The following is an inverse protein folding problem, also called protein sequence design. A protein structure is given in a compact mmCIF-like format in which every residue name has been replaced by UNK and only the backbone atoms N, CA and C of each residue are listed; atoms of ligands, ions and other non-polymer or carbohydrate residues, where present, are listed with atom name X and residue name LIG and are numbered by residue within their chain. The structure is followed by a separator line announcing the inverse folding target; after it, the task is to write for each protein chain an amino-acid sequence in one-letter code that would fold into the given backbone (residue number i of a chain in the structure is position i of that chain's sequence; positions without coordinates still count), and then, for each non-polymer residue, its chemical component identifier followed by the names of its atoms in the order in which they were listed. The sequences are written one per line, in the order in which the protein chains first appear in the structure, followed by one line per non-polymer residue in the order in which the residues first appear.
data_IF_153133380029
#
_entry.id   IF_153133380029
#
_cell.length_a   1.000
_cell.length_b   1.000
_cell.length_c   1.000
_cell.angle_alpha   90.00
_cell.angle_beta   90.00
_cell.angle_gamma   90.00
#
_symmetry.space_group_name_H-M   'P 1'
#
loop_
_entity.id
_entity.type
_entity.pdbx_description
1 polymer ?
#
# COMPACT_ATOMS: atom_id res chain seq x y z
N UNK A 1 15.90 -3.91 13.34
CA UNK A 1 15.11 -4.00 11.81
C UNK A 1 13.54 -3.85 12.53
N UNK A 2 12.76 -3.76 13.70
CA UNK A 2 11.73 -3.58 13.93
C UNK A 2 11.27 -1.77 13.89
N UNK A 3 12.12 -1.32 14.39
CA UNK A 3 12.27 0.12 14.60
C UNK A 3 12.39 0.85 12.95
N UNK A 4 12.92 0.31 12.24
CA UNK A 4 13.39 0.53 11.14
C UNK A 4 11.89 0.55 10.12
N UNK A 5 11.68 -0.60 10.12
CA UNK A 5 9.83 -0.58 9.81
C UNK A 5 9.17 -0.06 10.15
N UNK A 6 9.15 0.70 11.23
CA UNK A 6 8.18 1.75 12.35
C UNK A 6 8.47 2.78 11.49
N UNK A 7 9.70 3.25 11.30
CA UNK A 7 9.59 4.81 10.91
C UNK A 7 9.28 4.74 9.15
N UNK A 8 9.50 3.68 8.24
CA UNK A 8 9.22 3.36 7.25
C UNK A 8 7.77 3.25 7.16
N UNK A 9 7.07 2.81 7.91
CA UNK A 9 4.92 2.90 7.99
C UNK A 9 5.08 4.24 8.15
N UNK A 10 5.78 4.98 9.61
CA UNK A 10 5.06 6.20 9.52
C UNK A 10 5.28 7.12 8.43
N UNK A 11 6.69 7.10 7.74
CA UNK A 11 6.49 7.92 6.64
C UNK A 11 5.43 8.18 5.52
N UNK A 12 4.78 6.75 5.30
CA UNK A 12 3.72 5.81 4.74
C UNK A 12 2.81 6.74 4.96
N UNK A 13 1.96 6.80 6.32
CA UNK A 13 1.11 7.09 6.93
C UNK A 13 1.34 8.41 6.74
N UNK A 14 2.00 9.30 7.17
CA UNK A 14 2.16 10.97 6.87
C UNK A 14 2.25 11.21 5.56
N UNK A 15 2.75 10.19 4.56
CA UNK A 15 3.02 10.76 2.83
C UNK A 15 0.89 10.45 1.95
N UNK A 16 0.49 9.03 2.72
CA UNK A 16 -1.07 9.13 2.44
C UNK A 16 -2.01 10.56 2.99
N UNK A 17 -1.58 10.78 4.21
CA UNK A 17 -2.55 11.63 5.00
C UNK A 17 -2.41 12.81 4.07
N UNK A 18 -0.87 13.39 3.89
CA UNK A 18 -0.56 14.79 2.91
C UNK A 18 -1.28 14.83 1.51
N UNK A 19 -1.08 13.63 0.89
CA UNK A 19 -1.83 13.31 -0.46
C UNK A 19 -3.76 13.61 -0.28
N UNK A 20 -4.14 13.04 1.12
CA UNK A 20 -5.44 12.84 1.01
C UNK A 20 -6.03 14.17 1.75
N UNK A 21 -5.14 15.26 1.83
CA UNK A 21 -5.54 16.57 2.88
C UNK A 21 -5.20 17.59 1.73
N UNK A 22 -4.19 17.46 1.52
CA UNK A 22 -3.32 18.50 0.66
C UNK A 22 -4.00 18.77 -1.18
N UNK A 23 -4.28 17.78 -1.51
CA UNK A 23 -4.54 17.63 -2.97
C UNK A 23 -6.13 17.60 -2.94
N UNK A 24 -6.81 18.66 -2.38
CA UNK A 24 -8.01 18.59 -2.27
C UNK A 24 -8.58 19.37 -3.33
N UNK A 25 -8.38 20.06 -4.64
CA UNK A 25 -8.84 20.86 -5.33
C UNK A 25 -9.56 20.63 -7.09
N UNK A 26 -9.51 18.83 -7.04
CA UNK A 26 -10.42 18.71 -8.03
C UNK A 26 -10.91 17.18 -7.89
N UNK A 27 -11.22 16.43 -6.56
CA UNK A 27 -10.97 14.98 -6.39
C UNK A 27 -12.54 14.61 -6.38
N UNK A 28 -13.14 14.06 -7.33
CA UNK A 28 -14.29 13.61 -7.52
C UNK A 28 -14.37 11.80 -5.95
N UNK A 29 -13.78 12.02 -5.71
CA UNK A 29 -14.13 11.19 -4.63
C UNK A 29 -14.73 11.17 -3.73
N UNK A 30 -16.07 10.94 -3.84
CA UNK A 30 -17.05 10.52 -2.40
C UNK A 30 -16.31 10.65 -1.48
N UNK A 31 -17.09 12.02 -0.44
CA UNK A 31 -16.28 12.29 0.69
C UNK A 31 -16.06 10.80 1.85
N UNK A 32 -16.85 9.47 1.24
CA UNK A 32 -17.02 8.70 2.05
C UNK A 32 -15.71 7.57 1.78
N UNK A 33 -15.49 7.67 0.52
CA UNK A 33 -14.74 6.84 -0.09
C UNK A 33 -13.20 7.59 0.74
N UNK A 34 -12.85 8.68 0.24
CA UNK A 34 -11.81 9.94 1.52
C UNK A 34 -11.70 9.26 2.92
N UNK A 35 -12.62 9.41 3.46
CA UNK A 35 -12.68 9.28 5.10
C UNK A 35 -12.71 7.55 5.08
N UNK A 36 -12.95 6.77 4.09
CA UNK A 36 -12.73 5.07 4.34
C UNK A 36 -11.06 4.80 4.35
N UNK A 37 -10.40 5.54 3.63
CA UNK A 37 -8.99 5.58 3.76
C UNK A 37 -8.23 6.33 4.74
N UNK A 38 -8.17 7.07 4.96
CA UNK A 38 -8.34 8.08 6.75
C UNK A 38 -8.33 6.67 7.66
N UNK A 39 -9.50 6.14 7.83
CA UNK A 39 -10.06 5.37 8.99
C UNK A 39 -9.02 4.55 8.72
N UNK A 40 -8.94 3.58 7.78
CA UNK A 40 -8.46 2.59 7.33
C UNK A 40 -6.62 2.57 7.87
N UNK A 41 -6.09 3.29 7.12
CA UNK A 41 -4.75 3.88 7.42
C UNK A 41 -4.27 3.69 8.87
N UNK A 42 -5.31 5.10 9.75
CA UNK A 42 -4.62 5.60 10.56
C UNK A 42 -5.07 4.47 12.21
N UNK A 43 -6.28 3.44 11.51
CA UNK A 43 -6.58 2.44 12.02
C UNK A 43 -5.11 1.25 12.09
N UNK A 44 -4.71 0.80 11.07
CA UNK A 44 -3.02 -0.08 10.59
C UNK A 44 -1.97 0.72 11.77
N UNK A 45 -1.94 1.91 11.69
CA UNK A 45 -1.06 2.83 12.32
C UNK A 45 -1.09 2.57 13.92
N UNK A 46 -1.79 2.67 14.36
CA UNK A 46 -2.53 2.48 15.88
C UNK A 46 -2.00 1.06 15.85
N UNK A 47 -2.63 -0.41 15.54
CA UNK A 47 -2.30 -1.37 15.76
C UNK A 47 -1.16 -1.69 15.31
N UNK A 48 0.15 -1.30 14.78
CA UNK A 48 1.31 -1.19 14.41
C UNK A 48 2.05 -0.56 15.76
N UNK A 49 1.47 0.79 15.94
CA UNK A 49 2.12 1.27 17.38
C UNK A 49 2.06 0.47 18.51
N UNK A 50 0.83 0.10 18.75
CA UNK A 50 0.90 -0.80 20.13
C UNK A 50 1.43 -2.28 20.52
N UNK A 51 1.66 -2.94 18.77
CA UNK A 51 2.72 -3.66 19.06
C UNK A 51 4.30 -3.22 19.03
N UNK A 52 5.06 -2.25 18.26
CA UNK A 52 5.69 -2.15 18.64
C UNK A 52 5.92 -1.35 20.21
N UNK A 53 5.14 -1.17 20.80
CA UNK A 53 4.86 -0.74 22.01
C UNK A 53 5.34 -1.72 22.97
N UNK A 54 4.20 -2.92 22.96
CA UNK A 54 4.37 -4.05 23.54
C UNK A 54 5.97 -4.87 23.45
N UNK A 55 6.68 -5.07 22.28
CA UNK A 55 7.27 -5.65 22.19
C UNK A 55 8.76 -4.58 22.60
N UNK A 56 8.73 -3.52 23.04
CA UNK A 56 9.38 -2.90 23.35
C UNK A 56 9.36 -3.07 25.00
N UNK A 57 8.59 -2.81 25.55
CA UNK A 57 8.19 -3.18 27.16
C UNK A 57 8.70 -4.62 27.47
N UNK A 58 8.41 -5.69 26.45
CA UNK A 58 8.59 -6.87 26.82
C UNK A 58 10.17 -7.21 26.71
N UNK A 59 10.99 -6.42 25.51
CA UNK A 59 12.29 -6.63 25.80
C UNK A 59 12.95 -5.87 26.72
N UNK A 60 12.68 -4.79 27.16
CA UNK A 60 13.02 -4.37 28.38
C UNK A 60 13.13 -4.99 29.62
N UNK A 61 11.93 -6.23 30.18
CA UNK A 61 12.25 -6.58 30.87
C UNK A 61 12.62 -8.02 31.14
N UNK A 62 12.61 -8.15 29.59
CA UNK A 62 13.21 -9.31 29.24
C UNK A 62 15.35 -9.15 29.41
N UNK A 63 15.63 -8.16 29.30
CA UNK A 63 16.82 -7.40 28.68
C UNK A 63 17.81 -6.51 29.86
N UNK A 64 16.59 -6.11 30.95
CA UNK A 64 17.01 -5.35 31.78
C UNK A 64 16.94 -5.45 33.08
N UNK A 65 15.53 -5.65 33.60
CA UNK A 65 14.55 -5.88 34.70
C UNK A 65 14.75 -7.66 35.11
N UNK A 66 14.64 -8.44 34.02
CA UNK A 66 15.02 -9.50 34.82
C UNK A 66 16.13 -10.45 34.08
N UNK A 67 17.14 -9.54 33.98
CA UNK A 67 17.97 -10.14 33.17
C UNK A 67 19.13 -11.38 34.54
N UNK A 68 19.05 -11.05 35.91
CA UNK A 68 19.35 -11.42 36.52
C UNK A 68 18.80 -12.69 37.41
N UNK A 69 17.38 -12.60 37.18
CA UNK A 69 16.42 -13.85 37.73
C UNK A 69 16.91 -15.30 37.57
N UNK A 70 16.34 -16.00 38.51
CA UNK A 70 16.30 -17.36 38.41
C UNK A 70 16.16 -18.11 37.20
N UNK A 71 17.30 -18.49 36.90
CA UNK A 71 16.97 -19.02 35.34
C UNK A 71 17.44 -17.98 33.93
N UNK A 72 18.02 -17.26 34.58
CA UNK A 72 18.31 -15.76 33.14
C UNK A 72 17.03 -16.03 32.20
N UNK A 73 16.89 -14.81 31.18
CA UNK A 73 16.47 -14.66 30.02
C UNK A 73 15.85 -15.99 29.20
N UNK A 74 16.25 -17.07 29.14
CA UNK A 74 14.86 -18.08 29.26
C UNK A 74 13.76 -18.42 29.91
N UNK A 75 14.27 -18.55 31.38
CA UNK A 75 13.44 -19.02 31.89
C UNK A 75 12.31 -17.80 32.29
N UNK A 76 12.76 -16.83 32.27
CA UNK A 76 11.51 -15.64 31.74
C UNK A 76 10.85 -15.60 30.30
N UNK A 77 11.47 -16.21 28.95
CA UNK A 77 10.76 -16.68 28.16
C UNK A 77 9.59 -17.19 28.19
N UNK A 78 9.80 -18.34 28.97
CA UNK A 78 8.81 -19.69 29.29
C UNK A 78 8.03 -19.49 30.54
N UNK A 79 8.04 -18.79 31.58
CA UNK A 79 7.21 -18.85 32.69
C UNK A 79 6.23 -17.15 32.32
N UNK A 80 6.99 -16.27 31.43
CA UNK A 80 5.79 -14.95 31.38
C UNK A 80 5.41 -15.05 29.62
N UNK A 81 4.95 -15.96 28.98
CA UNK A 81 4.35 -16.46 27.82
C UNK A 81 3.03 -15.51 27.53
N UNK A 82 2.06 -15.66 28.55
CA UNK A 82 0.56 -14.99 28.71
C UNK A 82 0.40 -14.14 29.67
N UNK A 83 1.33 -12.77 29.69
CA UNK A 83 0.54 -11.88 30.36
C UNK A 83 0.07 -10.87 29.40
N UNK A 84 -1.17 -10.30 29.84
CA UNK A 84 -2.31 -9.44 29.57
C UNK A 84 -1.51 -8.29 28.23
N UNK A 85 -0.32 -7.83 28.39
CA UNK A 85 0.17 -6.90 27.42
C UNK A 85 0.95 -7.93 26.04
N UNK A 86 1.27 -9.01 26.15
CA UNK A 86 1.80 -9.90 25.27
C UNK A 86 0.60 -10.17 24.15
N UNK A 87 -0.72 -10.91 25.05
CA UNK A 87 -2.17 -10.98 24.47
C UNK A 87 -2.39 -10.07 23.49
N UNK A 88 -2.28 -8.70 23.93
CA UNK A 88 -3.08 -7.69 23.39
C UNK A 88 -1.56 -7.12 21.85
N UNK A 89 -0.47 -6.91 22.25
CA UNK A 89 0.59 -7.54 21.36
C UNK A 89 0.17 -8.36 19.97
N UNK A 90 -0.28 -9.47 20.49
CA UNK A 90 -0.14 -10.35 19.20
C UNK A 90 -1.77 -10.15 18.79
N UNK A 91 -2.83 -10.44 19.58
CA UNK A 91 -4.18 -9.20 19.06
C UNK A 91 -4.17 -8.37 18.20
N UNK A 92 -3.13 -7.58 18.02
CA UNK A 92 -3.15 -6.44 17.62
C UNK A 92 -2.52 -6.48 15.81
N UNK A 93 -1.21 -8.01 16.33
CA UNK A 93 -0.99 -8.20 14.78
C UNK A 93 -1.95 -9.06 13.91
N UNK A 94 -2.75 -9.91 15.04
CA UNK A 94 -3.91 -10.79 13.68
C UNK A 94 -4.71 -9.41 13.52
N UNK A 95 -4.77 -8.44 13.95
CA UNK A 95 -5.96 -7.49 13.39
C UNK A 95 -5.49 -7.07 12.63
N UNK A 96 -4.55 -6.65 12.57
CA UNK A 96 -3.62 -5.83 11.14
C UNK A 96 -3.87 -6.65 10.72
N UNK A 97 -3.43 -7.97 10.17
CA UNK A 97 -3.35 -9.27 8.75
C UNK A 97 -5.11 -9.13 8.38
N UNK A 98 -5.95 -9.45 9.49
CA UNK A 98 -7.22 -9.18 8.99
C UNK A 98 -7.78 -8.38 8.31
N UNK A 99 -7.58 -7.00 8.78
CA UNK A 99 -7.85 -6.04 7.68
C UNK A 99 -6.63 -5.46 6.96
N UNK A 100 -5.71 -5.70 6.44
CA UNK A 100 -4.86 -6.06 5.40
C UNK A 100 -5.71 -6.65 4.14
N UNK A 101 -6.27 -8.21 4.67
CA UNK A 101 -6.94 -9.48 3.64
C UNK A 101 -8.44 -8.47 3.40
N UNK A 102 -8.98 -7.83 4.50
CA UNK A 102 -10.38 -7.51 4.20
C UNK A 102 -10.19 -6.37 2.92
N UNK A 103 -9.21 -5.84 3.18
CA UNK A 103 -9.03 -4.78 1.86
C UNK A 103 -8.76 -5.03 0.51
N UNK A 104 -7.91 -6.15 0.57
CA UNK A 104 -7.67 -6.86 -0.79
C UNK A 104 -8.93 -7.46 -1.17
N UNK A 105 -9.45 -8.29 -0.97
CA UNK A 105 -10.80 -8.74 -0.50
C UNK A 105 -11.83 -7.38 -1.11
N UNK A 106 -11.85 -6.70 -0.53
CA UNK A 106 -12.74 -5.47 -1.09
C UNK A 106 -11.91 -4.92 -2.55
N UNK A 107 -10.96 -4.58 -2.62
CA UNK A 107 -10.17 -4.21 -3.94
C UNK A 107 -11.03 -5.18 -5.02
N UNK A 108 -10.72 -6.97 -5.14
CA UNK A 108 -10.86 -7.98 -6.04
C UNK A 108 -12.31 -7.76 -6.40
N UNK A 109 -13.46 -7.57 -4.74
CA UNK A 109 -14.69 -7.57 -5.05
C UNK A 109 -15.17 -6.17 -6.38
N UNK A 110 -14.56 -4.93 -6.18
CA UNK A 110 -14.89 -3.87 -7.08
C UNK A 110 -14.34 -4.57 -8.58
N UNK A 111 -13.31 -4.87 -8.19
CA UNK A 111 -12.35 -5.32 -9.84
C UNK A 111 -13.25 -6.23 -10.50
N UNK A 112 -13.47 -7.15 -10.03
CA UNK A 112 -14.75 -7.99 -10.96
C UNK A 112 -15.73 -7.85 -10.96
N UNK A 113 -16.60 -6.54 -10.57
CA UNK A 113 -17.79 -6.11 -11.09
C UNK A 113 -19.00 -7.09 -10.46
N UNK A 114 -18.84 -7.83 -9.48
CA UNK A 114 -19.92 -8.52 -9.29
C UNK A 114 -19.89 -10.29 -9.01
N UNK A 115 -18.59 -10.59 -10.14
CA UNK A 115 -18.59 -11.83 -10.42
C UNK A 115 -18.58 -12.70 -9.39
N UNK A 116 -19.11 -13.05 -8.48
CA UNK A 116 -19.19 -14.11 -7.30
C UNK A 116 -18.21 -15.26 -7.53
N UNK A 117 -18.24 -15.70 -8.47
CA UNK A 117 -17.76 -17.41 -8.41
C UNK A 117 -16.26 -17.19 -8.11
N UNK A 118 -15.56 -16.08 -8.60
CA UNK A 118 -13.95 -15.53 -8.70
C UNK A 118 -13.65 -15.09 -7.21
N UNK A 119 -14.91 -14.45 -6.12
CA UNK A 119 -14.68 -14.30 -4.81
C UNK A 119 -15.04 -15.32 -3.90
N UNK A 120 -15.91 -16.14 -4.20
CA UNK A 120 -16.13 -17.41 -2.96
C UNK A 120 -14.77 -17.99 -2.44
N UNK A 121 -13.99 -18.66 -3.09
CA UNK A 121 -12.79 -18.72 -2.86
C UNK A 121 -11.91 -17.93 -1.79
N UNK A 122 -11.63 -17.07 -2.52
CA UNK A 122 -10.74 -15.88 -1.70
C UNK A 122 -11.54 -15.90 0.06
N UNK A 123 -13.05 -15.68 -0.24
CA UNK A 123 -13.51 -15.41 0.97
C UNK A 123 -13.74 -16.67 2.40
N UNK A 124 -13.55 -17.93 1.27
CA UNK A 124 -13.79 -19.08 2.25
C UNK A 124 -12.39 -19.24 3.04
N UNK A 125 -11.53 -19.45 2.14
CA UNK A 125 -10.03 -18.92 2.81
C UNK A 125 -9.79 -18.17 4.27
N UNK A 126 -10.25 -16.56 3.53
CA UNK A 126 -10.42 -15.71 4.43
C UNK A 126 -11.26 -16.40 6.04
N UNK A 127 -12.62 -16.77 5.93
CA UNK A 127 -13.07 -16.91 6.97
C UNK A 127 -12.66 -18.35 7.37
N UNK A 128 -11.56 -19.08 7.12
CA UNK A 128 -11.01 -20.12 7.60
C UNK A 128 -9.50 -19.99 8.54
N UNK A 129 -9.16 -18.51 8.03
CA UNK A 129 -8.17 -18.05 8.44
C UNK A 129 -8.42 -17.69 9.72
N UNK A 130 -9.24 -16.60 9.46
CA UNK A 130 -10.04 -15.62 10.98
C UNK A 130 -10.86 -16.82 11.84
N UNK A 131 -10.71 -17.84 11.38
CA UNK A 131 -11.48 -18.86 12.39
C UNK A 131 -9.95 -19.88 13.66
N UNK A 132 -8.99 -19.91 12.65
CA UNK A 132 -7.43 -20.20 13.22
C UNK A 132 -6.70 -18.89 14.18
N UNK A 133 -6.83 -17.88 13.53
CA UNK A 133 -6.38 -16.77 14.35
C UNK A 133 -6.88 -16.79 15.38
N UNK A 134 -8.32 -16.83 15.96
CA UNK A 134 -9.19 -16.58 16.98
C UNK A 134 -8.62 -18.29 18.12
N UNK A 135 -8.74 -19.46 17.21
CA UNK A 135 -7.68 -20.56 18.32
C UNK A 135 -6.79 -20.09 18.60
N UNK A 136 -5.37 -19.32 17.75
CA UNK A 136 -4.31 -19.19 17.75
C UNK A 136 -4.22 -18.05 19.22
N UNK A 137 -5.08 -16.97 19.26
CA UNK A 137 -5.47 -16.38 20.13
C UNK A 137 -5.96 -16.70 21.49
N UNK A 138 -6.61 -17.55 21.31
CA UNK A 138 -7.41 -18.06 22.95
C UNK A 138 -6.26 -18.92 23.68
N UNK A 139 -5.65 -19.86 22.55
CA UNK A 139 -4.19 -20.65 23.33
C UNK A 139 -3.31 -19.51 23.59
N UNK A 140 -2.61 -18.29 23.26
CA UNK A 140 -2.19 -17.84 23.18
C UNK A 140 -2.42 -17.26 24.88
N UNK A 141 -3.84 -16.67 25.05
CA UNK A 141 -4.29 -16.35 26.26
C UNK A 141 -4.20 -17.19 27.64
N UNK A 142 -4.44 -18.52 27.09
CA UNK A 142 -4.07 -19.50 28.52
C UNK A 142 -3.31 -20.53 28.12
N UNK A 143 -1.65 -20.54 28.07
CA UNK A 143 -1.19 -21.35 27.94
C UNK A 143 -1.24 -22.60 29.31
N UNK A 144 -2.08 -23.70 29.16
CA UNK A 144 -1.76 -24.93 30.30
C UNK A 144 -3.47 -25.23 30.35
N UNK A 145 -4.61 -24.54 29.45
CA UNK A 145 -5.73 -25.50 29.20
C UNK A 145 -5.79 -26.41 28.47
N UNK A 146 -5.45 -27.73 28.48
CA UNK A 146 -5.37 -28.89 27.43
C UNK A 146 -6.99 -28.76 27.31
N UNK A 147 -7.51 -27.59 26.34
CA UNK A 147 -8.85 -27.93 25.73
C UNK A 147 -9.43 -28.81 23.96
N UNK A 148 -7.62 -30.05 23.99
CA UNK A 148 -7.89 -30.64 23.30
C UNK A 148 -7.19 -32.29 23.72
N UNK A 149 -7.16 -32.17 25.74
CA UNK A 149 -7.34 -33.51 25.76
C UNK A 149 -6.19 -33.87 25.27
N UNK A 150 -4.72 -33.43 25.55
CA UNK A 150 -3.15 -33.98 25.58
C UNK A 150 -2.98 -33.87 24.08
N UNK A 151 -3.69 -33.50 23.15
CA UNK A 151 -3.03 -33.41 21.59
C UNK A 151 -2.52 -32.11 21.46
N UNK A 152 -1.29 -31.86 21.46
CA UNK A 152 -0.15 -30.83 21.33
C UNK A 152 -0.44 -30.38 19.79
N UNK A 153 -1.62 -29.69 19.61
CA UNK A 153 -1.89 -29.71 17.80
C UNK A 153 -1.41 -27.99 17.43
N UNK A 154 -0.48 -27.95 16.51
CA UNK A 154 -0.05 -27.05 15.81
C UNK A 154 -0.97 -25.90 15.09
N UNK A 155 -1.69 -24.87 16.13
CA UNK A 155 -2.72 -24.61 14.68
C UNK A 155 -2.46 -22.93 13.78
N UNK A 156 -0.78 -22.72 14.53
CA UNK A 156 -0.08 -21.54 13.87
C UNK A 156 0.10 -21.91 12.14
N UNK A 157 0.87 -22.97 12.22
CA UNK A 157 1.02 -23.67 10.25
C UNK A 157 0.32 -23.46 9.58
N UNK A 158 -0.96 -23.95 10.00
CA UNK A 158 -2.17 -23.78 8.82
C UNK A 158 -2.79 -22.47 9.12
N UNK A 159 -2.56 -21.87 9.66
CA UNK A 159 -3.34 -20.30 10.17
C UNK A 159 -2.04 -19.29 9.16
N UNK A 160 -1.08 -19.65 9.24
CA UNK A 160 0.43 -18.66 8.59
C UNK A 160 -0.01 -19.22 6.88
N UNK A 161 0.08 -20.86 6.69
CA UNK A 161 -0.42 -20.96 5.39
C UNK A 161 -1.30 -20.71 4.61
N UNK A 162 -2.74 -20.15 5.46
CA UNK A 162 -3.36 -19.59 5.01
C UNK A 162 -3.96 -18.17 4.52
N UNK A 163 -2.90 -17.67 4.96
CA UNK A 163 -3.44 -16.11 5.13
C UNK A 163 -2.10 -15.90 4.10
N UNK A 164 -0.70 -16.21 4.16
CA UNK A 164 0.03 -16.21 3.14
C UNK A 164 -0.95 -16.60 1.37
N UNK A 165 -1.45 -17.97 1.41
CA UNK A 165 -1.97 -18.66 0.57
C UNK A 165 -3.39 -18.16 -0.11
N UNK A 166 -4.03 -16.55 0.56
CA UNK A 166 -4.85 -15.63 0.43
C UNK A 166 -4.17 -14.62 -0.26
N UNK A 167 -3.64 -13.96 0.17
CA UNK A 167 -2.47 -13.26 -0.50
C UNK A 167 -2.31 -13.48 -1.49
N UNK A 168 -1.37 -14.55 -1.68
CA UNK A 168 -0.83 -14.80 -3.54
C UNK A 168 -2.27 -15.09 -4.30
N UNK A 169 -3.29 -16.07 -4.04
CA UNK A 169 -4.65 -16.09 -4.64
C UNK A 169 -5.38 -14.64 -5.05
N UNK A 170 -5.73 -14.17 -3.82
CA UNK A 170 -5.79 -12.28 -4.26
C UNK A 170 -4.88 -11.82 -5.76
N UNK A 171 -3.60 -11.34 -5.16
CA UNK A 171 -2.99 -11.04 -5.88
C UNK A 171 -2.75 -11.60 -7.18
N UNK A 172 -2.73 -12.73 -7.39
CA UNK A 172 -2.31 -13.26 -8.67
C UNK A 172 -4.43 -13.16 -9.57
N UNK A 173 -5.19 -13.34 -9.14
CA UNK A 173 -6.68 -12.97 -9.38
C UNK A 173 -6.95 -11.48 -10.11
N UNK A 174 -6.07 -9.91 -8.80
CA UNK A 174 -6.23 -8.81 -9.63
C UNK A 174 -5.24 -9.51 -11.15
N UNK A 175 -4.20 -9.44 -10.80
CA UNK A 175 -3.19 -9.42 -11.66
C UNK A 175 -3.92 -10.01 -12.82
N UNK A 176 -4.48 -11.04 -13.20
CA UNK A 176 -4.87 -12.02 -14.03
C UNK A 176 -5.66 -11.15 -14.85
N UNK A 177 -7.30 -10.62 -14.01
CA UNK A 177 -7.91 -9.70 -14.30
C UNK A 177 -7.49 -8.78 -15.04
N UNK A 178 -6.75 -7.52 -14.30
CA UNK A 178 -6.20 -6.61 -14.73
C UNK A 178 -5.13 -6.72 -16.22
N UNK A 179 -4.22 -8.10 -16.27
CA UNK A 179 -4.12 -7.96 -17.64
C UNK A 179 -4.80 -8.31 -18.46
N UNK A 180 -5.84 -9.29 -18.17
CA UNK A 180 -6.98 -9.34 -19.12
C UNK A 180 -7.63 -8.04 -19.94
N UNK A 181 -7.72 -6.99 -18.89
CA UNK A 181 -8.59 -5.65 -18.69
C UNK A 181 -7.76 -5.02 -20.00
N UNK A 182 -6.06 -4.87 -19.76
CA UNK A 182 -5.32 -4.25 -20.28
C UNK A 182 -5.55 -4.74 -21.34
N UNK A 183 -5.46 -5.96 -22.05
CA UNK A 183 -5.25 -6.26 -23.33
C UNK A 183 -6.51 -6.10 -24.16
N UNK A 184 -7.26 -6.13 -23.37
CA UNK A 184 -8.74 -6.14 -24.44
C UNK A 184 -8.65 -4.13 -24.44
N UNK A 185 -8.33 -3.45 -23.76
CA UNK A 185 -8.17 -1.84 -23.86
C UNK A 185 -7.29 -2.02 -24.95
N UNK A 186 -6.14 -2.41 -24.61
CA UNK A 186 -5.37 -2.17 -25.79
C UNK A 186 -5.65 -2.36 -27.08
N UNK A 187 -6.52 -3.13 -27.61
CA UNK A 187 -6.71 -3.78 -28.53
C UNK A 187 -8.38 -2.62 -29.33
N UNK A 188 -8.90 -2.10 -28.23
CA UNK A 188 -9.91 -1.17 -28.71
C UNK A 188 -9.62 0.42 -28.57
N UNK A 189 -8.72 1.00 -27.51
CA UNK A 189 -8.20 2.08 -27.53
C UNK A 189 -7.16 2.84 -27.55
N UNK A 190 -5.71 1.79 -27.73
CA UNK A 190 -4.56 1.61 -28.07
C UNK A 190 -3.45 2.15 -26.89
N UNK A 191 -2.82 1.92 -27.23
CA UNK A 191 -1.26 1.71 -26.04
C UNK A 191 -1.29 2.34 -24.94
N UNK A 192 -1.40 3.56 -24.31
CA UNK A 192 -1.23 4.63 -23.72
C UNK A 192 -2.04 4.17 -22.61
N UNK A 193 -3.71 3.61 -22.76
CA UNK A 193 -4.75 2.97 -21.45
C UNK A 193 -4.33 1.84 -20.92
N UNK A 194 -3.50 0.99 -21.81
CA UNK A 194 -3.00 -0.28 -21.51
C UNK A 194 -1.60 0.00 -20.65
N UNK A 195 -0.76 0.68 -20.97
CA UNK A 195 0.53 0.85 -20.00
C UNK A 195 -0.37 1.52 -18.66
N UNK A 196 -1.34 1.57 -18.44
CA UNK A 196 -1.39 2.40 -16.94
C UNK A 196 -1.89 1.32 -16.19
N UNK A 197 -2.84 0.24 -16.78
CA UNK A 197 -3.31 -0.82 -16.04
C UNK A 197 -2.00 -2.51 -15.96
N UNK A 198 -0.82 -2.31 -17.04
CA UNK A 198 0.40 -3.01 -16.56
C UNK A 198 1.34 -2.13 -15.24
N UNK A 199 1.55 -1.21 -15.20
CA UNK A 199 1.89 -0.06 -14.00
C UNK A 199 0.72 -0.75 -12.64
N UNK A 200 -0.21 -0.71 -12.50
CA UNK A 200 -0.94 -1.56 -11.78
C UNK A 200 -0.80 -2.63 -11.21
N UNK A 201 -0.52 -3.32 -12.32
CA UNK A 201 -0.02 -4.87 -12.27
C UNK A 201 1.41 -5.07 -11.15
N UNK A 202 2.26 -4.45 -11.91
CA UNK A 202 3.82 -4.72 -11.53
C UNK A 202 4.07 -3.84 -9.72
N UNK A 203 3.65 -2.95 -9.92
CA UNK A 203 3.32 -2.27 -8.71
C UNK A 203 2.60 -2.78 -7.42
N UNK A 204 1.51 -3.77 -7.46
CA UNK A 204 0.46 -4.91 -7.04
C UNK A 204 1.90 -5.95 -6.42
N UNK A 205 2.36 -5.88 -7.47
CA UNK A 205 3.59 -7.48 -7.29
C UNK A 205 4.44 -7.03 -6.56
N UNK A 206 4.97 -5.56 -6.75
CA UNK A 206 6.46 -5.52 -6.52
C UNK A 206 5.80 -4.86 -4.55
N UNK A 207 4.59 -4.62 -4.58
CA UNK A 207 4.23 -4.68 -2.93
C UNK A 207 3.55 -5.46 -2.32
N UNK A 208 3.09 -6.71 -2.97
CA UNK A 208 2.54 -7.69 -2.06
C UNK A 208 4.34 -8.70 -2.16
N UNK A 209 5.15 -8.93 -3.24
CA UNK A 209 6.42 -9.76 -3.30
C UNK A 209 7.22 -10.14 -1.89
N UNK A 210 7.28 -8.76 -0.89
CA UNK A 210 7.93 -8.56 0.35
C UNK A 210 7.63 -9.50 1.27
N UNK A 211 5.78 -9.54 1.91
CA UNK A 211 5.41 -9.59 2.92
C UNK A 211 5.17 -11.02 2.19
N UNK A 212 5.00 -12.21 0.95
CA UNK A 212 4.88 -12.72 0.80
C UNK A 212 6.33 -14.00 0.74
N UNK A 213 7.25 -13.67 0.47
CA UNK A 213 8.57 -14.20 0.45
C UNK A 213 9.19 -14.38 1.94
N UNK A 214 9.00 -12.96 2.98
CA UNK A 214 9.30 -13.45 4.26
C UNK A 214 8.53 -14.32 4.90
N UNK A 215 6.71 -13.78 4.64
CA UNK A 215 6.34 -15.43 5.41
C UNK A 215 6.48 -16.58 4.89
N UNK A 216 6.63 -16.87 3.63
CA UNK A 216 7.02 -18.48 3.18
C UNK A 216 8.57 -18.34 3.84
N UNK A 217 9.36 -17.72 4.19
CA UNK A 217 10.52 -18.02 5.09
C UNK A 217 10.40 -18.41 6.15
N UNK A 218 9.31 -17.79 7.04
CA UNK A 218 9.10 -17.50 8.22
C UNK A 218 8.57 -19.33 9.02
N UNK A 219 7.55 -19.30 7.33
CA UNK A 219 6.58 -21.05 7.73
C UNK A 219 7.49 -22.02 7.45
N UNK A 220 8.65 -22.11 6.71
CA UNK A 220 9.48 -22.96 6.12
C UNK A 220 10.16 -23.02 7.83
N UNK A 221 10.72 -22.11 8.67
CA UNK A 221 11.53 -21.81 9.69
C UNK A 221 9.99 -22.55 11.01
N UNK A 222 9.75 -22.04 10.74
CA UNK A 222 8.74 -22.45 11.78
C UNK A 222 8.01 -23.83 11.50
N UNK A 223 7.66 -24.26 10.89
CA UNK A 223 7.45 -25.56 10.44
C UNK A 223 8.42 -26.73 10.67
N UNK A 224 9.74 -26.45 10.28
CA UNK A 224 10.95 -27.30 10.75
C UNK A 224 11.01 -27.41 11.95
N UNK A 225 10.27 -26.71 13.07
CA UNK A 225 10.00 -26.97 14.73
C UNK A 225 11.84 -26.16 15.14
N UNK A 226 12.69 -25.74 14.12
CA UNK A 226 13.43 -24.71 14.78
C UNK A 226 13.59 -23.69 15.14
N UNK A 227 13.26 -23.22 16.67
CA UNK A 227 13.01 -22.61 17.43
C UNK A 227 14.44 -21.56 17.91
N UNK A 228 14.94 -20.97 16.33
CA UNK A 228 16.22 -20.44 16.29
C UNK A 228 15.53 -19.15 16.50
N UNK A 229 16.51 -18.24 16.81
CA UNK A 229 16.30 -16.65 17.05
C UNK A 229 16.30 -15.83 15.84
N UNK A 230 16.31 -16.81 14.39
CA UNK A 230 15.94 -16.57 13.18
C UNK A 230 14.65 -16.68 12.74
N UNK A 231 14.12 -17.62 13.62
CA UNK A 231 12.79 -18.16 13.11
C UNK A 231 11.58 -16.78 13.58
N UNK A 232 11.96 -15.78 15.08
CA UNK A 232 11.50 -15.33 15.78
C UNK A 232 11.63 -13.67 15.05
N UNK A 233 12.85 -13.80 14.61
CA UNK A 233 12.97 -12.49 13.39
C UNK A 233 12.24 -12.90 12.41
N UNK A 234 12.42 -13.31 11.90
CA UNK A 234 11.61 -13.40 10.40
C UNK A 234 9.73 -12.79 10.40
N UNK A 235 9.48 -14.00 11.92
CA UNK A 235 8.08 -13.84 12.28
C UNK A 235 7.53 -11.92 12.58
N UNK A 236 8.46 -11.48 13.13
CA UNK A 236 8.36 -10.26 13.56
C UNK A 236 8.62 -9.13 11.95
N UNK A 237 9.46 -9.69 11.13
CA UNK A 237 9.33 -8.44 10.16
C UNK A 237 8.26 -8.73 9.30
N UNK A 238 7.38 -10.35 9.15
CA UNK A 238 6.61 -10.35 8.51
C UNK A 238 5.66 -9.53 9.27
N UNK A 239 5.32 -9.52 10.01
CA UNK A 239 3.73 -8.95 11.14
C UNK A 239 4.34 -7.79 10.40
N UNK A 240 5.23 -6.99 10.28
CA UNK A 240 5.04 -5.47 9.82
C UNK A 240 5.33 -5.19 8.25
N UNK A 241 5.59 -6.34 7.73
CA UNK A 241 5.25 -5.87 6.17
C UNK A 241 3.65 -6.45 5.78
N UNK A 242 2.83 -7.05 7.20
CA UNK A 242 1.20 -7.17 6.85
C UNK A 242 0.63 -5.73 6.93
N UNK A 243 1.26 -4.78 7.89
CA UNK A 243 0.70 -3.57 7.67
C UNK A 243 1.35 -2.94 6.55
N UNK A 244 2.63 -2.77 6.24
CA UNK A 244 3.61 -1.96 5.39
C UNK A 244 2.73 -2.26 4.01
N UNK A 245 2.80 -3.42 3.17
CA UNK A 245 1.89 -3.83 2.43
C UNK A 245 0.59 -3.49 2.01
N UNK A 246 -0.34 -3.21 2.26
CA UNK A 246 -1.31 -2.68 2.48
C UNK A 246 -1.62 -1.38 2.54
N UNK A 247 -0.77 -0.80 2.91
CA UNK A 247 -0.85 0.85 3.62
C UNK A 247 0.63 1.01 2.02
N UNK A 248 1.32 0.88 1.54
CA UNK A 248 2.27 1.22 0.03
C UNK A 248 0.76 1.06 -1.16
N UNK A 249 0.18 0.21 -1.21
CA UNK A 249 -1.10 -0.35 -1.75
C UNK A 249 -1.92 0.59 -1.79
N UNK A 250 -2.23 1.05 -0.54
CA UNK A 250 -3.07 2.74 -0.56
C UNK A 250 -2.63 3.71 -0.70
N UNK A 251 -1.20 3.75 -0.58
CA UNK A 251 -0.84 5.15 -0.57
C UNK A 251 -0.64 5.70 -2.33
N UNK A 252 -0.13 4.88 -3.25
CA UNK A 252 -0.14 4.48 -4.66
C UNK A 252 -1.21 4.84 -4.90
N UNK A 253 -2.52 3.90 -4.28
CA UNK A 253 -3.70 4.57 -5.23
C UNK A 253 -4.82 5.49 -4.87
N UNK A 254 -4.41 6.39 -3.70
CA UNK A 254 -4.00 7.56 -3.56
C UNK A 254 -3.69 8.58 -4.56
N UNK A 255 -2.39 8.41 -4.80
CA UNK A 255 -1.47 8.64 -5.85
C UNK A 255 -1.67 8.73 -7.44
N UNK A 256 -2.07 8.00 -7.18
CA UNK A 256 -2.45 7.24 -8.88
C UNK A 256 -3.68 7.57 -9.77
N UNK A 257 -4.66 7.90 -8.63
CA UNK A 257 -5.54 8.89 -9.00
C UNK A 257 -5.53 10.84 -9.09
N UNK A 258 -4.20 10.84 -8.33
CA UNK A 258 -3.94 12.16 -8.97
C UNK A 258 -2.88 12.62 -10.35
N UNK A 259 -2.20 11.68 -10.86
CA UNK A 259 -1.75 11.37 -11.62
C UNK A 259 -2.36 10.89 -12.47
N UNK A 260 -3.62 10.34 -12.28
CA UNK A 260 -4.44 9.71 -13.54
C UNK A 260 -5.20 11.10 -14.28
N UNK A 261 -5.78 12.19 -13.41
CA UNK A 261 -6.33 12.87 -13.87
C UNK A 261 -5.64 14.37 -14.13
N UNK A 262 -4.15 14.58 -13.74
CA UNK A 262 -2.92 15.31 -14.52
C UNK A 262 -2.97 15.45 -16.24
N UNK A 263 -3.04 13.89 -16.24
CA UNK A 263 -2.68 13.67 -17.61
C UNK A 263 -4.04 13.66 -18.34
N UNK A 264 -5.51 13.67 -17.93
CA UNK A 264 -6.47 13.75 -18.62
C UNK A 264 -6.93 15.51 -18.75
N UNK A 265 -6.53 16.27 -17.75
CA UNK A 265 -6.74 17.25 -17.80
C UNK A 265 -5.09 18.21 -18.76
N UNK A 266 -4.30 17.61 -18.78
CA UNK A 266 -3.74 18.37 -19.59
C UNK A 266 -3.83 17.73 -21.33
N UNK A 267 -4.13 16.68 -21.39
CA UNK A 267 -4.89 15.73 -22.63
C UNK A 267 -5.94 17.03 -22.93
N UNK A 268 -7.01 17.31 -22.24
CA UNK A 268 -8.48 18.00 -22.60
C UNK A 268 -7.52 19.50 -23.20
N UNK A 269 -6.66 19.99 -22.04
CA UNK A 269 -6.38 21.30 -22.67
C UNK A 269 -5.30 21.41 -23.85
N UNK A 270 -4.88 20.46 -24.00
CA UNK A 270 -4.10 20.00 -25.23
C UNK A 270 -5.19 20.11 -26.29
N UNK A 271 -6.59 19.44 -26.67
CA UNK A 271 -7.38 19.03 -27.14
C UNK A 271 -7.86 20.55 -27.40
N UNK A 272 -8.23 21.54 -26.90
CA UNK A 272 -9.02 23.17 -26.62
C UNK A 272 -7.88 23.89 -27.46
N UNK A 273 -6.45 23.40 -27.49
CA UNK A 273 -5.24 23.97 -28.13
C UNK A 273 -5.68 23.95 -29.62
N UNK A 274 -5.40 22.59 -29.96
CA UNK A 274 -6.31 22.33 -31.51
C UNK A 274 -7.45 22.77 -32.12
N UNK A 275 -8.44 22.96 -31.21
CA UNK A 275 -9.93 23.95 -32.33
C UNK A 275 -9.76 25.38 -32.23
N UNK A 276 -8.51 26.13 -32.10
CA UNK A 276 -8.31 27.12 -32.21
C UNK A 276 -7.30 27.34 -33.84
N UNK A 277 -7.06 26.88 -34.71
CA UNK A 277 -6.11 27.04 -35.82
C UNK A 277 -6.87 26.32 -37.15
N UNK A 278 -7.96 26.89 -37.56
CA UNK A 278 -8.98 26.50 -38.69
C UNK A 278 -9.85 27.60 -38.36
N UNK A 279 -9.49 29.03 -38.99
CA UNK A 279 -10.33 29.65 -39.55
C UNK A 279 -9.78 31.30 -39.79
N UNK A 280 -9.53 30.34 -41.32
CA UNK A 280 -8.35 31.75 -42.17
C UNK A 280 -7.53 31.07 -43.43
N UNK A 281 -9.15 30.82 -44.10
CA UNK A 281 -9.03 29.97 -45.38
C UNK A 281 -9.03 32.05 -45.84
N UNK A 282 -8.08 32.74 -46.44
CA UNK A 282 -7.84 33.33 -47.69
C UNK A 282 -7.84 32.69 -49.07
N UNK A 283 -8.89 32.73 -49.77
CA UNK A 283 -8.87 32.52 -51.17
C UNK A 283 -8.11 33.54 -51.82
N UNK A 284 -7.64 33.58 -52.51
CA UNK A 284 -6.85 34.33 -53.54
C UNK A 284 -6.61 33.32 -54.50
N UNK A 285 -7.26 34.13 -55.76
CA UNK A 285 -7.71 33.55 -57.30
C UNK A 285 -6.49 33.85 -58.28
N UNK A 286 -5.91 33.18 -59.01
CA UNK A 286 -4.48 33.37 -59.66
C UNK A 286 -4.85 34.75 -60.67
N UNK A 287 -4.00 35.52 -61.01
CA UNK A 287 -4.42 36.74 -61.89
C UNK A 287 -3.40 37.44 -61.62
N UNK A 288 -2.51 37.74 -62.76
CA UNK A 288 -1.37 38.58 -62.99
C UNK A 288 0.02 39.04 -62.11
N UNK A 289 1.20 38.94 -62.20
CA UNK A 289 1.82 38.87 -61.72
C UNK A 289 3.02 39.86 -61.50
N UNK A 290 4.21 40.42 -60.58
CA UNK A 290 5.33 41.11 -60.94
C UNK A 290 6.22 39.96 -60.18
N UNK A 291 7.23 40.22 -60.54
CA UNK A 291 8.63 39.03 -59.80
C UNK A 291 8.83 40.80 -58.88
N UNK A 292 9.58 40.56 -57.96
CA UNK A 292 10.34 41.39 -56.80
C UNK A 292 10.89 40.39 -55.74
N UNK A 293 12.53 40.22 -55.88
CA UNK A 293 12.98 39.52 -55.25
C UNK A 293 13.82 39.97 -53.82
N UNK A 294 13.78 39.50 -52.49
CA UNK A 294 15.06 40.17 -51.56
C UNK A 294 14.81 40.51 -50.34
N UNK A 295 15.41 40.08 -49.50
CA UNK A 295 16.36 40.80 -48.41
C UNK A 295 16.10 41.21 -47.05
N UNK A 296 15.69 40.54 -45.79
CA UNK A 296 16.17 40.55 -44.67
C UNK A 296 17.09 42.05 -44.25
N UNK A 297 16.12 42.73 -43.29
CA UNK A 297 16.40 43.40 -42.03
C UNK A 297 15.85 43.53 -41.39
N UNK A 298 16.76 43.16 -39.83
CA UNK A 298 15.95 43.46 -38.30
C UNK A 298 16.18 45.25 -38.64
N UNK A 299 15.51 45.93 -37.45
CA UNK A 299 15.83 47.36 -36.75
C UNK A 299 16.24 47.13 -35.63
N UNK A 300 17.24 47.43 -34.98
CA UNK A 300 17.75 47.99 -33.85
C UNK A 300 17.31 49.41 -33.40
N UNK A 301 17.17 49.60 -31.64
CA UNK A 301 17.30 50.78 -30.91
C UNK A 301 16.50 51.91 -31.19
N UNK A 302 15.74 52.20 -30.21
CA UNK A 302 15.54 53.54 -29.62
C UNK A 302 15.94 53.67 -27.75
N UNK A 303 17.00 54.78 -27.79
CA UNK A 303 17.67 55.38 -26.21
C UNK A 303 16.57 56.32 -26.05
N UNK A 304 16.36 56.13 -24.95
CA UNK A 304 15.65 57.29 -23.60
C UNK A 304 15.75 57.09 -22.56
N UNK A 305 16.81 58.13 -22.22
CA UNK A 305 17.20 58.09 -20.88
C UNK A 305 16.23 58.07 -19.59
N UNK A 306 17.76 57.64 -18.72
CA UNK A 306 17.91 58.11 -17.10
C UNK A 306 16.28 59.08 -16.60
N UNK A 307 16.11 58.49 -15.01
CA UNK A 307 16.72 59.25 -14.07
C UNK A 307 16.60 58.25 -12.70
N UNK A 308 16.90 58.58 -11.87
CA UNK A 308 17.06 58.02 -10.17
C UNK A 308 15.78 58.52 -9.05
N UNK A 309 15.29 58.00 -8.46
CA UNK A 309 14.88 58.39 -6.87
C UNK A 309 14.44 57.25 -6.38
N UNK A 310 14.88 56.15 -5.23
CA UNK A 310 15.54 56.83 -3.62
C UNK A 310 13.66 56.94 -3.17
N UNK A 311 13.24 56.17 -2.21
CA UNK A 311 12.54 56.01 -1.01
C UNK A 311 12.24 54.71 -0.48
N UNK A 312 12.79 54.05 0.26
CA UNK A 312 12.72 54.07 1.77
C UNK A 312 11.33 54.36 2.60
N UNK A 313 10.86 53.09 2.82
CA UNK A 313 9.95 52.95 4.14
C UNK A 313 8.81 54.36 4.53
N UNK A 314 7.56 53.50 4.72
CA UNK A 314 6.82 53.57 6.11
C UNK A 314 6.25 51.28 6.21
#
# INVERSE_FOLDING_TARGET
MSAILYGADLVMYFMTMHTLFYDHDGDDNTPRSRRFFVIYSTALFLLLTINISVNSIWGERMWITFRDGPGGVPAYIMAEVSVWYQTMGSTSVVAMVLLGDALMLYRLFIIYGSRYWAIALPILIYFAAFSLAILELVLAANPGRDFFQGKNINFGTPYFSLVIALNLVITILICTRLTKLSKMVSRNLGSDSARTYTSIVSMLIESAAPYSLVGILFLIFYAAGSTTAISSAFGQVWAKLACISPQLITLRVVTGRAWGKEIITQAQSSLDFGTCSTSGAVVVNPGDGHIFTHASSIPEEASGKRNSSTRSLV
#
